data_IF_609532379250
#
_entry.id   IF_609532379250
#
_cell.length_a   1.000
_cell.length_b   1.000
_cell.length_c   1.000
_cell.angle_alpha   90.00
_cell.angle_beta   90.00
_cell.angle_gamma   90.00
#
_symmetry.space_group_name_H-M   'P 1'
#
loop_
_entity.id
_entity.type
_entity.pdbx_description
1 polymer ?
#
# COMPACT_ATOMS: atom_id res chain seq x y z
N UNK A 1 -23.07 -20.39 17.81
CA UNK A 1 -23.71 -18.69 17.61
C UNK A 1 -22.76 -17.41 17.60
N UNK A 2 -21.64 -17.89 18.33
CA UNK A 2 -20.84 -16.71 18.01
C UNK A 2 -19.72 -16.31 17.28
N UNK A 3 -19.58 -17.44 16.77
CA UNK A 3 -18.58 -16.97 15.08
C UNK A 3 -19.26 -16.36 14.27
N UNK A 4 -20.27 -16.26 13.90
CA UNK A 4 -21.69 -15.61 12.95
C UNK A 4 -21.57 -13.84 13.33
N UNK A 5 -21.54 -13.99 14.48
CA UNK A 5 -21.42 -11.86 14.71
C UNK A 5 -20.30 -11.36 14.65
N UNK A 6 -19.31 -12.23 14.05
CA UNK A 6 -17.84 -11.35 13.84
C UNK A 6 -18.10 -11.40 12.52
N UNK A 7 -18.46 -12.67 11.56
CA UNK A 7 -18.44 -12.18 9.94
C UNK A 7 -18.99 -10.92 9.84
N UNK A 8 -20.15 -10.43 10.49
CA UNK A 8 -21.20 -9.42 9.93
C UNK A 8 -21.11 -8.08 9.88
N UNK A 9 -19.92 -7.59 10.30
CA UNK A 9 -19.49 -6.16 10.63
C UNK A 9 -18.53 -5.77 9.98
N UNK A 10 -17.69 -6.65 9.11
CA UNK A 10 -16.60 -5.77 8.44
C UNK A 10 -16.69 -6.26 6.96
N UNK A 11 -17.69 -5.44 5.99
CA UNK A 11 -17.66 -5.75 4.89
C UNK A 11 -16.37 -5.21 3.64
N UNK A 12 -15.29 -5.17 4.30
CA UNK A 12 -13.89 -4.96 3.86
C UNK A 12 -12.82 -5.52 4.57
N UNK A 13 -12.84 -6.06 5.92
CA UNK A 13 -11.70 -7.01 6.35
C UNK A 13 -11.52 -8.58 6.21
N UNK A 14 -10.25 -8.78 6.26
CA UNK A 14 -10.36 -10.12 5.58
C UNK A 14 -8.99 -10.51 6.75
N UNK A 15 -9.01 -11.89 7.22
CA UNK A 15 -7.85 -12.55 7.71
C UNK A 15 -6.85 -12.96 6.57
N UNK A 16 -5.52 -12.48 7.17
CA UNK A 16 -4.55 -13.44 5.89
C UNK A 16 -3.73 -14.12 6.56
N UNK A 17 -3.42 -14.79 7.47
CA UNK A 17 -3.10 -15.96 8.77
C UNK A 17 -3.19 -15.59 9.90
N UNK A 18 -2.85 -16.14 10.75
CA UNK A 18 -3.30 -16.44 12.11
C UNK A 18 -2.19 -15.28 13.03
N UNK A 19 -2.65 -14.28 13.28
CA UNK A 19 -2.09 -13.44 14.30
C UNK A 19 -1.90 -12.01 12.91
N UNK A 20 -2.47 -11.90 11.53
CA UNK A 20 -2.20 -11.45 10.92
C UNK A 20 -3.68 -10.41 10.31
N UNK A 21 -4.57 -9.54 10.63
CA UNK A 21 -5.30 -9.04 9.64
C UNK A 21 -5.12 -7.93 8.52
N UNK A 22 -5.81 -8.18 7.37
CA UNK A 22 -6.06 -6.87 6.76
C UNK A 22 -7.53 -6.39 6.67
N UNK A 23 -7.65 -4.82 6.09
CA UNK A 23 -8.38 -4.64 5.26
C UNK A 23 -8.13 -3.79 4.49
N UNK A 24 -8.96 -3.97 3.12
CA UNK A 24 -8.89 -3.04 2.15
C UNK A 24 -9.95 -1.44 2.55
N UNK A 25 -8.76 -0.41 2.09
CA UNK A 25 -9.56 0.75 2.36
C UNK A 25 -10.30 0.74 0.67
N UNK A 26 -10.41 1.56 -0.20
CA UNK A 26 -10.97 2.11 -1.38
C UNK A 26 -10.45 1.57 -2.63
N UNK A 27 -8.96 1.44 -2.06
CA UNK A 27 -7.89 0.89 -3.40
C UNK A 27 -6.63 0.19 -2.22
N UNK A 28 -6.12 0.53 -1.62
CA UNK A 28 -5.40 0.08 -0.98
C UNK A 28 -5.24 -0.76 0.30
N UNK A 29 -4.51 -1.44 0.80
CA UNK A 29 -4.77 -2.57 1.74
C UNK A 29 -3.82 -2.00 2.57
N UNK A 30 -3.92 -1.79 4.04
CA UNK A 30 -3.61 -2.13 5.56
C UNK A 30 -3.48 -3.15 6.18
N UNK A 31 -2.53 -3.47 7.25
CA UNK A 31 -2.43 -5.10 7.95
C UNK A 31 -2.30 -4.48 9.33
N UNK A 32 -2.40 -5.44 10.41
CA UNK A 32 -2.23 -5.98 11.94
C UNK A 32 -1.98 -6.93 12.08
N UNK A 33 -0.57 -6.79 12.40
CA UNK A 33 0.08 -7.98 12.63
C UNK A 33 0.50 -7.77 14.17
N UNK A 34 0.04 -9.40 14.78
CA UNK A 34 0.20 -9.47 16.41
C UNK A 34 1.26 -10.44 16.09
N UNK A 35 2.46 -9.76 17.31
CA UNK A 35 3.58 -10.75 17.70
C UNK A 35 3.14 -11.84 18.73
N UNK A 36 2.92 -13.15 18.28
CA UNK A 36 2.75 -14.14 19.14
C UNK A 36 3.37 -14.46 20.67
N UNK A 37 4.58 -13.89 20.36
CA UNK A 37 5.23 -13.93 22.13
C UNK A 37 4.64 -12.96 23.46
N UNK A 38 4.92 -11.73 22.54
CA UNK A 38 4.72 -10.81 23.84
C UNK A 38 3.16 -10.14 23.16
N UNK A 39 2.18 -10.65 22.78
CA UNK A 39 0.37 -10.23 22.56
C UNK A 39 0.31 -8.64 21.92
N UNK A 40 1.78 -8.07 21.79
CA UNK A 40 2.12 -6.57 21.10
C UNK A 40 1.77 -6.79 19.49
N UNK A 41 1.59 -5.94 18.88
CA UNK A 41 0.93 -6.07 17.35
C UNK A 41 1.20 -4.44 16.85
N UNK A 42 1.73 -4.43 15.94
CA UNK A 42 2.46 -3.24 14.83
C UNK A 42 1.50 -3.22 13.40
N UNK A 43 0.55 -2.12 13.05
CA UNK A 43 0.28 -1.39 12.04
C UNK A 43 1.21 -1.48 10.90
N UNK A 44 0.84 -2.42 9.40
CA UNK A 44 1.87 -1.48 8.77
C UNK A 44 0.67 -1.17 7.37
N UNK A 45 1.52 -0.20 7.41
CA UNK A 45 0.86 1.36 6.26
C UNK A 45 -0.25 1.85 7.19
N UNK A 46 -0.52 2.95 6.66
CA UNK A 46 -2.14 3.70 7.08
C UNK A 46 -2.69 4.00 6.33
N UNK A 47 -3.10 3.71 5.11
CA UNK A 47 -4.00 3.75 3.69
C UNK A 47 -4.02 5.43 3.51
N UNK A 48 -5.29 5.58 3.49
CA UNK A 48 -5.65 6.99 2.97
C UNK A 48 -5.89 8.03 4.13
N UNK A 49 -6.13 9.38 3.62
CA UNK A 49 -6.00 10.82 4.99
C UNK A 49 -7.34 10.12 5.43
N UNK A 50 -8.50 9.65 5.22
CA UNK A 50 -9.29 9.02 6.08
C UNK A 50 -9.39 8.06 7.03
N UNK A 51 -8.79 7.44 6.68
CA UNK A 51 -8.58 5.55 7.07
C UNK A 51 -8.25 5.92 8.43
N UNK A 52 -7.84 7.03 9.17
CA UNK A 52 -7.35 6.77 10.39
C UNK A 52 -8.84 6.28 11.59
N UNK A 53 -9.66 6.66 11.85
CA UNK A 53 -11.20 5.84 12.11
C UNK A 53 -11.24 4.49 12.33
N UNK A 54 -11.33 4.13 10.55
CA UNK A 54 -11.35 2.80 10.36
C UNK A 54 -11.04 1.90 11.08
N UNK A 55 -8.93 2.04 10.76
CA UNK A 55 -8.18 1.49 11.54
C UNK A 55 -7.88 1.45 13.18
N UNK A 56 -8.54 2.65 13.86
CA UNK A 56 -8.44 1.98 15.45
C UNK A 56 -9.94 1.81 15.20
N UNK A 57 -10.64 1.78 14.82
CA UNK A 57 -12.23 0.76 15.06
C UNK A 57 -11.43 -0.63 15.14
N UNK A 58 -10.74 -1.39 13.70
CA UNK A 58 -10.34 -2.48 13.79
C UNK A 58 -9.50 -2.51 14.85
N UNK A 59 -8.44 -2.03 15.24
CA UNK A 59 -7.59 -2.55 16.00
C UNK A 59 -8.66 -2.73 17.53
N UNK A 60 -9.61 -1.65 17.83
CA UNK A 60 -10.80 -1.64 19.19
C UNK A 60 -11.06 -3.05 18.77
N UNK A 61 -11.64 -3.74 17.46
CA UNK A 61 -12.32 -4.96 17.66
C UNK A 61 -11.44 -6.21 17.81
N UNK A 62 -10.35 -6.00 17.35
CA UNK A 62 -9.46 -7.17 17.73
C UNK A 62 -8.68 -7.10 19.52
N UNK A 63 -8.67 -6.12 19.72
CA UNK A 63 -7.30 -6.07 20.90
C UNK A 63 -8.32 -5.08 21.69
N UNK A 64 -9.26 -4.58 22.10
CA UNK A 64 -9.96 -3.98 22.85
C UNK A 64 -9.56 -2.42 22.76
N UNK A 65 -10.31 -1.45 23.59
CA UNK A 65 -10.38 -0.09 23.27
C UNK A 65 -9.30 0.46 23.36
N UNK A 66 -8.36 0.29 24.79
CA UNK A 66 -7.64 0.77 25.61
C UNK A 66 -6.52 0.14 24.80
N UNK A 67 -6.44 -0.96 23.63
CA UNK A 67 -5.04 -1.21 22.75
C UNK A 67 -4.23 -0.22 21.67
N UNK A 68 -3.14 -0.27 21.88
CA UNK A 68 -2.00 0.62 20.88
C UNK A 68 -0.97 -0.28 20.57
N UNK A 69 -0.69 0.06 18.99
CA UNK A 69 0.31 -0.57 18.58
C UNK A 69 1.57 -0.60 18.96
N UNK A 70 2.98 -1.33 19.03
CA UNK A 70 3.89 -0.99 19.16
C UNK A 70 4.90 -0.13 18.82
N UNK A 71 4.18 -0.46 17.44
CA UNK A 71 4.88 0.54 15.85
C UNK A 71 3.82 0.63 14.54
N UNK A 72 4.28 1.51 14.23
CA UNK A 72 3.59 1.48 12.75
C UNK A 72 5.25 1.52 11.75
N UNK A 73 4.70 0.40 10.93
CA UNK A 73 5.88 0.14 10.18
C UNK A 73 5.49 0.39 8.65
N UNK A 74 6.01 1.36 7.68
CA UNK A 74 5.82 1.48 6.43
C UNK A 74 6.23 0.67 5.47
N UNK A 75 5.28 0.09 4.49
CA UNK A 75 6.11 -0.28 3.12
C UNK A 75 7.05 0.61 2.46
N UNK A 76 6.36 1.95 1.92
CA UNK A 76 6.72 3.00 1.40
C UNK A 76 5.81 3.78 1.70
N UNK A 77 6.59 5.34 1.36
CA UNK A 77 5.64 6.88 1.59
C UNK A 77 4.91 7.24 0.73
N UNK A 78 4.43 6.21 -0.39
CA UNK A 78 3.03 6.61 -1.46
C UNK A 78 1.96 7.18 -0.30
N UNK A 79 1.18 8.22 -0.98
CA UNK A 79 0.00 9.22 -0.25
C UNK A 79 -1.32 8.20 -0.29
N UNK A 80 -1.03 7.07 -0.42
CA UNK A 80 -2.20 5.78 -0.49
C UNK A 80 -1.53 4.99 0.86
N UNK A 81 -0.77 4.75 1.29
CA UNK A 81 0.13 4.14 2.30
C UNK A 81 0.41 4.65 3.53
N UNK A 82 0.78 6.28 3.49
CA UNK A 82 0.76 6.98 4.77
C UNK A 82 -0.71 8.33 4.73
N UNK A 83 -1.44 8.42 4.14
CA UNK A 83 -2.54 9.59 4.68
C UNK A 83 -2.94 9.44 6.11
N UNK A 84 -2.96 8.61 6.87
CA UNK A 84 -3.08 8.94 8.03
C UNK A 84 -2.23 9.05 8.95
N UNK A 85 -1.27 8.67 8.34
CA UNK A 85 -0.12 8.06 9.47
C UNK A 85 0.09 9.34 10.38
N UNK A 86 0.17 10.46 10.24
CA UNK A 86 0.51 11.73 11.03
C UNK A 86 -0.48 11.38 12.15
N UNK A 87 -1.83 11.41 11.59
CA UNK A 87 -3.06 11.37 12.69
C UNK A 87 -2.88 10.09 13.83
N UNK A 88 -2.39 8.86 12.92
CA UNK A 88 -2.49 7.70 13.84
C UNK A 88 -0.92 7.45 15.11
N UNK A 89 0.26 7.98 14.47
CA UNK A 89 1.57 8.67 14.94
C UNK A 89 1.24 9.47 16.32
N UNK A 90 1.10 9.89 16.08
CA UNK A 90 0.13 11.35 17.23
C UNK A 90 -0.70 10.83 18.25
N UNK A 91 -1.99 9.90 17.87
CA UNK A 91 -2.92 10.04 18.58
C UNK A 91 -2.39 8.79 19.27
N UNK A 92 -1.83 7.92 19.26
CA UNK A 92 -1.17 6.50 19.86
C UNK A 92 0.21 6.72 20.96
N UNK A 93 0.72 7.92 20.36
CA UNK A 93 1.97 8.53 20.55
C UNK A 93 3.08 6.95 20.16
N UNK A 94 3.45 6.30 19.15
CA UNK A 94 4.05 5.23 18.44
C UNK A 94 4.83 5.50 17.61
N UNK A 95 6.40 4.62 17.77
CA UNK A 95 7.11 5.12 16.98
C UNK A 95 6.70 4.65 15.24
N UNK A 96 7.44 5.46 14.55
CA UNK A 96 7.08 5.28 13.04
C UNK A 96 8.52 4.17 12.46
N UNK A 97 8.75 3.50 11.78
CA UNK A 97 9.78 2.66 11.18
C UNK A 97 9.32 2.45 9.85
N UNK A 98 10.68 3.21 9.12
CA UNK A 98 10.69 2.92 7.64
C UNK A 98 11.97 2.79 7.02
N UNK A 99 12.24 2.44 6.16
CA UNK A 99 13.92 2.16 5.23
C UNK A 99 14.26 3.56 5.01
N UNK A 100 15.82 3.57 5.06
CA UNK A 100 16.32 4.85 5.18
C UNK A 100 16.32 5.81 4.15
N UNK A 101 15.77 4.86 2.57
CA UNK A 101 15.95 5.44 1.39
C UNK A 101 14.54 6.02 1.53
N UNK A 102 13.73 5.72 1.85
CA UNK A 102 12.02 6.86 2.40
C UNK A 102 12.16 8.21 3.22
N UNK A 103 13.45 8.03 4.36
CA UNK A 103 13.21 8.93 5.24
C UNK A 103 13.46 10.71 4.80
N UNK A 104 13.86 10.41 3.57
CA UNK A 104 13.84 12.25 2.72
C UNK A 104 12.65 12.51 2.39
N UNK A 105 11.64 11.37 1.87
CA UNK A 105 9.88 11.93 1.68
C UNK A 105 9.13 11.86 3.19
N UNK A 106 9.41 11.41 3.84
CA UNK A 106 8.74 11.11 4.92
C UNK A 106 9.40 12.17 6.03
N UNK A 107 9.79 12.87 5.58
CA UNK A 107 10.58 14.23 6.56
C UNK A 107 10.57 15.66 5.86
N UNK A 108 9.82 15.63 4.93
CA UNK A 108 9.31 17.12 4.48
C UNK A 108 10.90 17.32 3.65
N UNK A 109 11.79 16.81 3.57
CA UNK A 109 12.99 16.87 2.58
C UNK A 109 13.21 16.70 1.14
N UNK A 110 12.75 15.63 0.70
CA UNK A 110 12.51 15.61 -0.77
C UNK A 110 11.11 15.00 -1.08
N UNK A 111 10.70 15.56 -2.82
CA UNK A 111 9.32 14.22 -3.15
C UNK A 111 10.27 13.54 -3.79
N UNK A 112 9.34 12.21 -4.14
CA UNK A 112 9.57 10.85 -4.91
C UNK A 112 9.42 11.38 -6.29
N UNK A 113 10.24 10.50 -6.94
CA UNK A 113 10.28 10.10 -8.48
C UNK A 113 8.55 10.12 -9.29
N UNK A 114 8.55 11.71 -9.81
CA UNK A 114 7.34 12.06 -10.06
C UNK A 114 6.86 10.72 -10.95
N UNK A 115 5.12 10.60 -10.63
CA UNK A 115 4.17 9.62 -11.27
C UNK A 115 4.73 9.35 -12.70
N UNK A 116 4.69 8.53 -13.71
CA UNK A 116 4.77 8.58 -15.30
C UNK A 116 2.51 8.27 -15.82
N UNK A 117 1.94 9.33 -16.01
CA UNK A 117 0.60 8.59 -16.59
C UNK A 117 0.71 8.77 -17.89
N UNK A 118 1.64 7.76 -18.87
CA UNK A 118 2.12 7.70 -20.09
C UNK A 118 1.61 5.81 -20.01
N UNK A 119 1.60 5.33 -18.80
CA UNK A 119 2.05 4.00 -18.54
C UNK A 119 0.46 3.43 -18.04
N UNK A 120 0.27 2.00 -18.46
CA UNK A 120 -0.75 1.12 -17.79
C UNK A 120 -2.17 1.66 -17.92
N UNK A 121 -2.51 2.57 -18.96
CA UNK A 121 -3.85 2.00 -20.01
C UNK A 121 -5.28 2.82 -18.39
N UNK A 122 -5.03 2.87 -17.60
CA UNK A 122 -6.02 3.05 -17.06
C UNK A 122 -6.18 4.48 -16.13
N UNK A 123 -7.64 4.82 -15.56
CA UNK A 123 -7.88 6.19 -15.52
C UNK A 123 -6.69 6.88 -14.36
N UNK A 124 -6.56 5.95 -13.28
CA UNK A 124 -5.94 5.87 -12.13
C UNK A 124 -3.98 6.39 -12.88
N UNK A 125 -3.63 5.35 -13.77
CA UNK A 125 -2.41 6.30 -14.23
C UNK A 125 -2.60 7.69 -14.59
N UNK A 126 -3.34 7.79 -15.36
CA UNK A 126 -3.74 8.86 -16.50
C UNK A 126 -4.26 9.75 -15.53
N UNK A 127 -4.55 10.48 -14.47
CA UNK A 127 -5.08 11.09 -12.97
C UNK A 127 -3.95 10.82 -12.20
N UNK A 128 -2.84 10.05 -12.40
CA UNK A 128 -1.87 10.16 -11.27
C UNK A 128 -0.95 11.79 -11.20
N UNK A 129 -1.00 12.17 -12.28
CA UNK A 129 -0.19 13.65 -12.41
C UNK A 129 -1.14 14.84 -11.25
N UNK A 130 -2.01 14.09 -10.64
CA UNK A 130 -2.85 14.96 -9.25
C UNK A 130 -2.89 14.64 -8.28
N UNK A 131 -2.16 13.40 -8.20
CA UNK A 131 -1.78 12.83 -6.78
C UNK A 131 -0.69 13.70 -5.86
N UNK A 132 -1.49 13.60 -4.71
CA UNK A 132 0.21 14.09 -3.95
C UNK A 132 0.88 13.79 -3.84
N UNK A 133 1.99 14.84 -4.28
CA UNK A 133 3.39 15.08 -4.76
C UNK A 133 4.22 15.18 -3.63
N UNK A 134 3.58 16.29 -2.52
CA UNK A 134 4.45 16.79 -1.91
C UNK A 134 4.34 15.77 -0.59
N UNK A 135 5.70 15.81 0.26
CA UNK A 135 6.20 15.14 1.12
C UNK A 135 5.45 15.63 2.32
N UNK A 136 5.06 14.22 3.24
CA UNK A 136 4.76 14.26 4.35
C UNK A 136 5.72 14.34 5.41
N UNK A 137 5.50 15.37 6.48
CA UNK A 137 6.29 15.79 7.71
C UNK A 137 5.77 14.47 9.30
N UNK A 138 6.75 13.35 9.12
CA UNK A 138 6.40 12.50 10.44
C UNK A 138 7.94 12.77 11.17
N UNK A 139 8.34 13.61 10.81
CA UNK A 139 10.00 13.51 11.63
C UNK A 139 10.20 13.53 12.95
N UNK A 140 9.27 13.78 13.82
CA UNK A 140 8.63 13.66 15.12
C UNK A 140 8.84 11.96 15.36
N UNK A 141 8.13 11.11 14.52
CA UNK A 141 8.03 9.66 15.15
C UNK A 141 8.94 8.83 13.99
N UNK A 142 9.18 8.92 12.91
CA UNK A 142 10.26 8.02 12.46
C UNK A 142 11.50 7.98 12.63
N UNK A 143 11.53 6.51 12.62
CA UNK A 143 13.15 5.86 13.00
C UNK A 143 13.23 5.17 12.06
N UNK A 144 14.66 5.03 11.59
CA UNK A 144 15.07 4.28 10.59
C UNK A 144 14.60 2.75 10.66
N UNK A 145 14.87 1.87 9.72
CA UNK A 145 14.69 0.20 10.44
C UNK A 145 15.80 -0.14 10.78
N UNK A 146 16.11 -1.03 11.63
CA UNK A 146 17.86 -1.72 12.03
C UNK A 146 18.08 -2.30 10.52
N UNK A 147 19.76 -1.95 10.66
CA UNK A 147 20.23 -2.43 9.68
C UNK A 147 20.30 -4.35 9.44
N UNK A 148 20.02 -5.08 10.56
CA UNK A 148 19.98 -6.34 10.71
C UNK A 148 18.88 -7.18 10.28
N UNK A 149 17.86 -6.01 9.63
CA UNK A 149 16.29 -6.95 8.77
C UNK A 149 15.54 -7.30 9.81
N UNK A 150 15.58 -6.41 10.99
CA UNK A 150 14.69 -6.74 12.39
C UNK A 150 13.24 -5.99 12.28
N UNK A 151 12.39 -6.14 12.65
CA UNK A 151 11.27 -5.01 12.57
C UNK A 151 11.24 -4.84 14.34
N UNK A 152 11.31 -3.66 14.83
CA UNK A 152 10.86 -3.43 16.48
C UNK A 152 9.35 -3.86 16.72
N UNK A 153 9.58 -4.71 17.50
CA UNK A 153 7.65 -5.36 18.02
C UNK A 153 7.31 -6.32 17.65
N UNK A 154 8.02 -6.82 16.43
CA UNK A 154 7.48 -8.05 15.51
C UNK A 154 8.68 -8.95 15.74
N UNK A 155 9.32 -9.63 16.38
CA UNK A 155 10.36 -10.26 16.55
C UNK A 155 10.36 -11.35 15.50
N UNK A 156 9.50 -12.18 15.17
CA UNK A 156 9.55 -13.28 14.44
C UNK A 156 9.75 -12.73 12.81
N UNK A 157 9.12 -11.44 12.41
CA UNK A 157 9.42 -11.20 11.27
C UNK A 157 10.59 -10.44 10.80
N UNK A 158 10.49 -10.42 9.76
CA UNK A 158 12.34 -9.92 8.56
C UNK A 158 11.33 -8.60 7.40
N UNK A 159 12.26 -7.56 7.48
CA UNK A 159 12.06 -6.97 6.35
C UNK A 159 12.71 -7.27 5.50
N UNK A 160 12.99 -7.14 4.19
CA UNK A 160 13.33 -7.57 2.66
C UNK A 160 13.11 -6.17 2.00
N UNK A 161 14.70 -5.49 1.82
CA UNK A 161 14.48 -4.36 0.98
C UNK A 161 13.99 -4.92 -0.48
N UNK A 162 12.88 -3.98 -0.79
CA UNK A 162 12.33 -4.50 -2.37
C UNK A 162 12.27 -3.07 -3.42
N UNK A 163 13.30 -2.44 -3.80
CA UNK A 163 13.25 -1.33 -4.38
C UNK A 163 12.64 -1.36 -5.71
N UNK A 164 11.92 -0.40 -6.04
CA UNK A 164 11.85 -0.44 -7.66
C UNK A 164 10.47 0.25 -7.59
N UNK A 165 9.33 -0.04 -7.01
CA UNK A 165 8.19 0.56 -7.02
C UNK A 165 8.72 2.03 -6.14
N UNK A 166 9.18 2.05 -4.79
CA UNK A 166 9.96 3.24 -4.33
C UNK A 166 11.46 2.85 -4.32
N UNK A 167 11.90 4.14 -3.99
CA UNK A 167 13.59 3.74 -3.70
C UNK A 167 13.70 2.98 -2.31
N UNK A 168 13.15 2.70 -1.13
CA UNK A 168 13.35 2.41 0.01
C UNK A 168 11.93 1.29 -0.27
N UNK A 169 11.36 1.05 -0.95
CA UNK A 169 10.30 0.17 -0.28
C UNK A 169 11.00 -1.21 0.27
N UNK A 170 9.75 -1.91 1.05
CA UNK A 170 9.91 -2.95 1.46
C UNK A 170 8.71 -3.84 1.52
N UNK A 171 9.20 -5.19 1.54
CA UNK A 171 8.32 -6.36 2.08
C UNK A 171 8.79 -7.13 3.13
N UNK A 172 7.53 -7.61 3.94
CA UNK A 172 7.74 -8.19 5.19
C UNK A 172 7.58 -9.61 5.10
N UNK A 173 8.28 -10.46 5.76
CA UNK A 173 8.46 -11.97 5.55
C UNK A 173 8.38 -12.40 7.32
N UNK A 174 7.45 -13.81 7.19
CA UNK A 174 7.52 -14.35 8.70
C UNK A 174 8.11 -15.46 8.10
N UNK A 175 9.01 -16.27 8.81
CA UNK A 175 9.78 -17.68 8.30
C UNK A 175 8.68 -18.83 8.90
N UNK A 176 7.98 -18.75 9.72
CA UNK A 176 7.69 -20.04 10.42
C UNK A 176 6.37 -20.26 9.73
N UNK A 177 5.40 -19.22 8.78
CA UNK A 177 4.58 -20.01 8.39
C UNK A 177 4.42 -19.13 6.92
N UNK A 178 5.92 -18.81 6.57
CA UNK A 178 5.64 -18.46 5.10
C UNK A 178 5.04 -17.39 4.30
N UNK A 179 4.17 -16.51 5.14
CA UNK A 179 3.55 -15.07 5.07
C UNK A 179 4.71 -13.81 4.88
N UNK A 180 4.21 -13.55 3.75
CA UNK A 180 4.05 -12.64 2.88
C UNK A 180 3.97 -11.78 2.89
N UNK A 181 3.91 -9.78 3.37
CA UNK A 181 3.11 -8.84 3.16
C UNK A 181 4.12 -8.27 2.05
N UNK A 182 3.58 -8.23 0.55
CA UNK A 182 5.03 -8.34 -0.60
C UNK A 182 5.00 -6.51 -0.75
N UNK A 183 3.51 -5.51 0.29
CA UNK A 183 3.48 -4.23 -0.22
C UNK A 183 3.20 -3.68 -1.35
N UNK A 184 4.06 -3.25 -2.42
CA UNK A 184 3.71 -2.67 -3.48
C UNK A 184 5.07 -3.09 -4.42
N UNK A 185 5.68 -4.38 -4.03
CA UNK A 185 6.79 -5.10 -4.94
C UNK A 185 6.04 -5.67 -6.31
N UNK A 186 4.92 -6.34 -6.15
CA UNK A 186 3.64 -6.53 -7.17
C UNK A 186 2.66 -6.59 -6.02
N UNK A 187 1.42 -6.43 -7.25
CA UNK A 187 0.02 -6.46 -6.60
C UNK A 187 -0.41 -8.03 -7.03
N UNK A 188 -2.02 -8.33 -6.04
CA UNK A 188 -2.54 -9.14 -6.37
C UNK A 188 -4.14 -8.90 -7.49
N UNK A 189 -3.81 -7.29 -7.64
CA UNK A 189 -5.00 -6.99 -9.05
C UNK A 189 -4.55 -6.66 -9.93
N UNK A 190 -5.05 -5.75 -10.75
CA UNK A 190 -4.70 -5.08 -12.16
C UNK A 190 -4.82 -3.83 -11.93
N UNK A 191 -4.10 -3.14 -10.90
CA UNK A 191 -3.96 -1.61 -10.40
C UNK A 191 -4.71 -0.73 -11.42
N UNK A 192 -4.64 -0.80 -12.41
CA UNK A 192 -4.71 -0.21 -13.92
C UNK A 192 -5.83 0.05 -13.87
N UNK A 193 -7.01 -1.45 -13.90
CA UNK A 193 -8.04 -1.63 -14.22
C UNK A 193 -9.30 -1.15 -13.15
N UNK A 194 -10.11 0.23 -13.15
CA UNK A 194 -10.96 0.55 -12.59
C UNK A 194 -12.26 -0.44 -12.40
N UNK A 195 -12.20 -1.62 -13.20
CA UNK A 195 -12.85 -2.54 -13.03
C UNK A 195 -12.57 -3.88 -12.67
N UNK A 196 -11.07 -4.06 -12.44
CA UNK A 196 -10.28 -5.28 -11.77
C UNK A 196 -9.80 -4.51 -10.21
N UNK A 197 -9.84 -3.78 -10.23
CA UNK A 197 -9.79 -3.00 -8.75
C UNK A 197 -11.11 -3.29 -7.84
N UNK A 198 -12.35 -2.95 -8.61
CA UNK A 198 -13.72 -3.10 -8.31
C UNK A 198 -14.08 -4.70 -8.53
N UNK A 199 -13.73 -5.28 -9.60
CA UNK A 199 -14.32 -6.52 -9.69
C UNK A 199 -13.30 -7.41 -9.27
N UNK A 200 -14.08 -8.57 -8.07
CA UNK A 200 -13.35 -9.26 -7.07
C UNK A 200 -12.65 -10.82 -7.70
N UNK A 201 -11.92 -10.00 -9.18
CA UNK A 201 -11.26 -11.40 -9.62
C UNK A 201 -9.21 -10.88 -9.08
N UNK A 202 -8.52 -11.73 -8.29
CA UNK A 202 -7.29 -11.86 -7.73
C UNK A 202 -6.51 -12.03 -8.87
N UNK A 203 -5.41 -11.32 -9.41
CA UNK A 203 -4.45 -11.77 -10.47
C UNK A 203 -3.32 -10.98 -9.68
N UNK A 204 -2.15 -11.67 -9.80
CA UNK A 204 -0.73 -11.43 -9.79
C UNK A 204 -0.41 -10.35 -10.78
N UNK A 205 -0.16 -9.52 -10.74
CA UNK A 205 0.64 -7.97 -11.69
C UNK A 205 1.67 -7.55 -10.76
N UNK A 206 2.32 -7.45 -11.60
CA UNK A 206 3.34 -6.42 -11.41
C UNK A 206 3.21 -4.95 -10.49
N UNK A 207 4.46 -4.17 -10.13
CA UNK A 207 3.87 -3.25 -9.95
C UNK A 207 3.47 -1.63 -9.89
N UNK A 208 2.62 -1.11 -9.35
CA UNK A 208 1.64 -0.13 -10.07
C UNK A 208 2.64 0.72 -11.03
N UNK A 209 2.11 0.60 -12.14
CA UNK A 209 3.17 0.99 -13.41
C UNK A 209 3.84 2.29 -13.06
N UNK A 210 2.55 3.33 -12.49
CA UNK A 210 2.24 4.84 -12.90
C UNK A 210 3.34 5.50 -11.59
N UNK A 211 3.72 4.24 -10.67
CA UNK A 211 4.82 4.89 -9.63
C UNK A 211 6.14 4.41 -9.56
N UNK A 212 5.95 3.29 -10.09
CA UNK A 212 7.25 2.57 -10.53
C UNK A 212 8.02 3.10 -11.10
N UNK A 213 9.74 3.63 -10.60
CA UNK A 213 10.57 4.50 -11.15
C UNK A 213 12.10 3.78 -11.14
N UNK A 214 11.98 2.21 -10.88
CA UNK A 214 13.07 1.49 -11.22
C UNK A 214 12.36 0.29 -11.52
N UNK A 215 12.38 -0.06 -13.13
CA UNK A 215 11.70 -1.66 -13.27
C UNK A 215 13.43 -2.57 -13.34
N UNK A 216 14.28 -2.31 -13.04
CA UNK A 216 15.45 -3.33 -13.35
C UNK A 216 15.03 -3.98 -11.73
N UNK A 217 15.31 -2.84 -10.69
CA UNK A 217 15.16 -3.10 -9.31
C UNK A 217 14.17 -3.50 -9.05
N UNK A 218 12.76 -3.24 -9.32
CA UNK A 218 11.53 -3.87 -8.99
C UNK A 218 11.39 -5.70 -9.71
N UNK A 219 11.89 -5.88 -10.52
CA UNK A 219 12.19 -7.49 -10.98
C UNK A 219 13.13 -8.03 -10.30
N UNK A 220 14.40 -7.64 -9.79
CA UNK A 220 15.24 -8.25 -8.81
C UNK A 220 14.59 -8.63 -7.51
N UNK A 221 13.74 -7.68 -6.73
CA UNK A 221 12.61 -7.26 -5.82
C UNK A 221 11.82 -8.73 -6.38
N UNK A 222 11.16 -8.92 -7.06
CA UNK A 222 9.84 -9.86 -7.17
C UNK A 222 10.57 -11.01 -7.26
N UNK A 223 11.79 -11.49 -8.38
CA UNK A 223 12.85 -13.01 -7.93
C UNK A 223 12.96 -12.95 -6.62
N UNK A 224 13.65 -11.83 -5.67
CA UNK A 224 13.63 -12.40 -4.41
C UNK A 224 12.98 -12.58 -3.32
N UNK A 225 11.67 -12.30 -3.79
CA UNK A 225 10.43 -12.59 -3.17
C UNK A 225 9.82 -13.91 -3.78
N UNK A 226 9.51 -14.58 -4.79
CA UNK A 226 9.52 -15.72 -5.82
C UNK A 226 10.27 -16.58 -4.81
N UNK A 227 11.79 -16.44 -4.37
CA UNK A 227 12.70 -17.43 -4.46
C UNK A 227 12.33 -17.88 -2.32
N UNK A 228 11.86 -17.21 -2.10
CA UNK A 228 10.84 -17.47 -0.40
C UNK A 228 10.14 -18.34 -0.15
N UNK A 229 9.43 -18.45 -1.70
CA UNK A 229 8.64 -19.77 -1.52
C UNK A 229 7.50 -19.27 -0.62
N UNK A 230 6.75 -18.33 -0.84
CA UNK A 230 5.80 -17.88 0.42
C UNK A 230 4.54 -19.18 0.42
N UNK A 231 4.17 -19.51 1.34
CA UNK A 231 2.46 -20.09 1.68
C UNK A 231 1.69 -18.74 0.97
N UNK A 232 2.03 -18.06 1.77
CA UNK A 232 0.00 -16.82 1.38
C UNK A 232 1.23 -15.61 1.38
N UNK A 233 0.55 -14.84 0.45
CA UNK A 233 0.75 -13.46 0.25
C UNK A 233 -0.30 -12.74 0.22
N UNK A 234 -0.42 -10.98 0.34
CA UNK A 234 -0.67 -10.05 1.40
C UNK A 234 0.01 -9.08 0.47
N UNK A 235 -0.29 -7.86 -0.30
CA UNK A 235 -0.05 -7.13 -1.15
C UNK A 235 -0.48 -5.64 -0.65
N UNK A 236 -0.40 -4.38 -1.18
CA UNK A 236 -0.50 -3.26 -1.30
C UNK A 236 -2.14 -3.00 -1.66
N UNK A 237 -1.99 -3.22 -2.66
CA UNK A 237 -3.08 -3.56 -3.67
C UNK A 237 -4.05 -5.29 -4.22
N UNK A 238 -5.26 -5.16 -3.79
CA UNK A 238 -5.94 -6.83 -4.00
C UNK A 238 -6.08 -7.40 -2.93
N UNK A 239 -6.71 -8.91 -2.91
CA UNK A 239 -6.62 -9.57 -2.02
C UNK A 239 -5.78 -10.46 -1.67
N UNK A 240 -5.36 -11.15 -0.55
CA UNK A 240 -4.48 -12.08 -0.15
C UNK A 240 -4.62 -13.53 -1.23
N UNK A 241 -3.75 -14.38 -1.26
CA UNK A 241 -3.61 -15.52 -2.26
C UNK A 241 -2.59 -16.24 -1.43
N UNK A 242 -3.22 -17.40 -1.69
CA UNK A 242 -2.72 -18.92 -1.20
C UNK A 242 -2.77 -19.87 -2.10
N UNK A 243 -1.32 -20.96 -1.56
CA UNK A 243 -2.27 -22.46 -2.19
C UNK A 243 -1.65 -22.38 -3.86
N UNK A 244 -1.47 -23.34 -4.90
CA UNK A 244 -0.53 -23.89 -5.33
C UNK A 244 -0.33 -22.09 -6.88
N UNK A 245 -1.78 -22.28 -7.12
CA UNK A 245 -2.04 -21.17 -8.09
C UNK A 245 -1.47 -19.84 -8.01
N UNK A 246 -1.58 -19.32 -6.89
CA UNK A 246 -0.83 -18.36 -6.24
C UNK A 246 0.50 -18.12 -6.93
N UNK A 247 1.58 -19.65 -6.26
CA UNK A 247 2.70 -19.75 -6.36
C UNK A 247 3.19 -20.04 -8.06
N UNK A 248 2.56 -20.55 -8.96
CA UNK A 248 2.56 -20.56 -9.96
C UNK A 248 2.53 -19.55 -10.43
N UNK A 249 1.73 -18.54 -10.56
CA UNK A 249 1.31 -16.51 -10.55
C UNK A 249 2.27 -16.25 -10.42
N UNK A 250 2.94 -15.87 -9.20
CA UNK A 250 4.28 -15.48 -8.68
C UNK A 250 6.00 -16.30 -9.53
N UNK A 251 5.63 -17.49 -9.34
CA UNK A 251 7.38 -17.79 -10.24
C UNK A 251 7.01 -17.32 -11.84
N UNK A 252 5.73 -17.43 -12.22
CA UNK A 252 5.38 -16.81 -13.71
C UNK A 252 6.12 -15.21 -13.56
N UNK A 253 5.30 -14.47 -12.96
CA UNK A 253 5.92 -13.44 -13.02
C UNK A 253 7.39 -12.80 -12.68
N UNK A 254 7.79 -13.85 -11.77
CA UNK A 254 9.55 -13.56 -11.06
C UNK A 254 10.37 -14.19 -12.66
N UNK A 255 9.66 -15.07 -13.72
CA UNK A 255 10.30 -15.46 -14.53
C UNK A 255 10.50 -14.71 -15.71
N UNK A 256 9.07 -14.38 -16.01
CA UNK A 256 8.55 -13.33 -17.05
C UNK A 256 7.97 -11.67 -16.96
N UNK A 257 8.79 -11.58 -15.90
CA UNK A 257 8.93 -10.08 -15.50
C UNK A 257 8.53 -8.46 -16.35
N UNK A 258 10.11 -8.99 -17.45
CA UNK A 258 9.91 -7.86 -17.96
C UNK A 258 8.80 -8.00 -19.40
N UNK A 259 8.15 -9.20 -19.81
CA UNK A 259 7.13 -9.08 -20.69
C UNK A 259 5.95 -8.50 -19.50
N UNK A 260 5.57 -9.12 -18.27
CA UNK A 260 4.13 -8.96 -17.65
C UNK A 260 4.02 -7.49 -16.95
N UNK A 261 4.97 -6.98 -16.71
CA UNK A 261 5.10 -6.12 -15.48
C UNK A 261 5.98 -4.79 -16.67
N UNK A 262 6.90 -4.43 -16.64
CA UNK A 262 7.14 -3.61 -17.82
C UNK A 262 6.18 -2.92 -18.65
N UNK A 263 6.10 -1.71 -18.55
CA UNK A 263 5.13 -0.97 -19.84
C UNK A 263 5.82 -0.84 -20.89
N UNK A 264 5.90 -1.13 -22.63
CA UNK A 264 5.86 -1.00 -23.74
C UNK A 264 7.02 0.42 -23.70
N UNK A 265 6.01 1.35 -22.99
CA UNK A 265 6.98 2.63 -23.49
C UNK A 265 6.49 3.53 -21.59
N UNK A 266 7.44 4.16 -21.54
CA UNK A 266 7.34 4.88 -19.75
C UNK A 266 8.61 5.80 -20.07
N UNK A 267 8.44 6.80 -19.10
CA UNK A 267 9.46 7.85 -18.65
C UNK A 267 10.68 6.70 -17.88
N UNK A 268 10.22 5.50 -16.88
CA UNK A 268 11.67 4.84 -16.62
C UNK A 268 11.80 3.74 -17.04
N UNK A 269 11.13 3.20 -18.14
CA UNK A 269 11.26 1.98 -19.18
C UNK A 269 12.90 1.78 -19.03
N UNK A 270 13.30 2.60 -20.18
CA UNK A 270 14.52 2.90 -20.70
C UNK A 270 16.04 2.98 -19.16
N UNK A 271 15.80 3.66 -18.83
CA UNK A 271 16.07 4.58 -17.32
C UNK A 271 15.33 4.67 -16.48
N UNK A 272 16.36 4.24 -15.45
CA UNK A 272 15.39 4.89 -13.88
C UNK A 272 15.50 6.28 -13.32
N UNK A 273 14.70 6.56 -12.62
CA UNK A 273 15.41 7.45 -11.66
C UNK A 273 16.17 7.01 -10.60
N UNK A 274 17.33 7.71 -10.22
CA UNK A 274 18.06 7.72 -9.70
C UNK A 274 18.16 8.61 -7.88
N UNK A 275 18.47 7.38 -7.03
CA UNK A 275 18.37 8.43 -5.37
C UNK A 275 18.90 7.95 -4.45
N UNK A 276 19.16 8.66 -3.48
CA UNK A 276 20.12 8.37 -2.27
C UNK A 276 19.15 8.18 -0.62
N UNK A 277 20.08 8.58 0.53
CA UNK A 277 19.30 8.78 1.35
C UNK A 277 19.05 10.09 1.80
N UNK A 278 19.58 11.34 0.84
CA UNK A 278 19.56 12.50 0.19
C UNK A 278 18.05 12.26 -0.20
N UNK A 279 17.59 11.37 -0.51
CA UNK A 279 16.44 12.28 -2.12
C UNK A 279 16.58 11.86 -3.47
N UNK A 280 15.80 12.54 -4.22
CA UNK A 280 15.98 12.30 -6.12
C UNK A 280 17.38 12.94 -6.72
N UNK A 281 18.16 12.25 -6.66
CA UNK A 281 19.32 12.85 -7.89
C UNK A 281 19.22 13.24 -9.37
N UNK A 282 18.51 11.97 -9.56
CA UNK A 282 17.81 11.85 -11.34
C UNK A 282 16.62 11.60 -11.32
N UNK A 283 15.87 12.03 -12.75
CA UNK A 283 14.76 11.92 -13.38
C UNK A 283 14.66 12.08 -14.81
N UNK A 284 14.53 10.67 -15.12
CA UNK A 284 14.99 11.21 -16.81
C UNK A 284 13.60 11.49 -17.04
N UNK A 285 14.05 12.75 -18.51
CA UNK A 285 12.73 13.54 -18.87
C UNK A 285 11.65 12.67 -19.05
N UNK A 286 10.36 13.39 -19.19
CA UNK A 286 8.74 12.60 -19.67
C UNK A 286 9.23 11.80 -20.91
N UNK A 287 8.23 11.04 -21.16
CA UNK A 287 8.47 10.23 -22.45
C UNK A 287 7.09 11.41 -23.85
N UNK A 288 6.75 11.90 -22.89
CA UNK A 288 5.48 12.60 -23.72
C UNK A 288 4.92 13.51 -23.11
N UNK A 289 4.61 14.60 -23.81
CA UNK A 289 3.53 15.70 -23.20
C UNK A 289 1.95 15.31 -23.29
N UNK A 290 1.33 15.16 -22.17
CA UNK A 290 0.08 14.38 -21.61
C UNK A 290 -0.70 15.64 -22.67
N UNK A 291 -1.77 15.01 -23.62
CA UNK A 291 -2.58 16.50 -24.10
C UNK A 291 -3.16 17.32 -23.73
N UNK A 292 -2.95 18.39 -23.67
CA UNK A 292 -4.14 19.45 -23.10
C UNK A 292 -5.30 19.23 -23.02
N UNK A 293 -5.92 18.57 -24.06
CA UNK A 293 -7.82 18.10 -23.54
C UNK A 293 -7.41 17.17 -22.58
N UNK A 294 -6.27 16.01 -22.67
CA UNK A 294 -6.66 14.95 -22.07
C UNK A 294 -6.53 15.24 -20.61
N UNK A 295 -5.64 16.56 -20.18
CA UNK A 295 -5.23 17.02 -18.49
C UNK A 295 -7.12 17.59 -18.74
N UNK A 296 -7.65 18.04 -19.17
CA UNK A 296 -8.92 19.04 -19.03
C UNK A 296 -10.03 17.60 -18.74
N UNK A 297 -10.10 16.65 -19.79
CA UNK A 297 -11.05 15.24 -18.96
C UNK A 297 -10.75 14.98 -17.95
N UNK A 298 -9.32 14.94 -17.23
CA UNK A 298 -8.82 13.86 -16.10
C UNK A 298 -8.94 14.91 -14.83
N UNK A 299 -9.27 16.22 -15.31
CA UNK A 299 -9.30 17.42 -13.95
C UNK A 299 -10.99 17.21 -14.24
N UNK A 300 -11.69 16.90 -15.01
CA UNK A 300 -13.08 17.04 -14.94
C UNK A 300 -13.78 15.89 -14.25
N UNK A 301 -13.35 14.32 -14.86
CA UNK A 301 -13.48 13.66 -14.46
C UNK A 301 -13.24 13.11 -12.62
N UNK A 302 -12.12 13.88 -12.20
CA UNK A 302 -11.69 13.84 -11.00
C UNK A 302 -12.90 14.74 -10.20
N UNK A 303 -13.00 15.46 -10.25
CA UNK A 303 -13.89 16.51 -9.61
C UNK A 303 -15.29 16.02 -9.90
N UNK A 304 -16.13 14.98 -10.73
CA UNK A 304 -16.90 14.75 -11.10
C UNK A 304 -16.90 13.20 -9.86
N UNK A 305 -15.57 12.74 -9.45
CA UNK A 305 -15.49 11.59 -8.62
C UNK A 305 -15.37 11.69 -7.33
N UNK A 306 -14.87 12.97 -6.99
CA UNK A 306 -14.76 13.74 -6.08
C UNK A 306 -16.12 14.13 -5.39
N UNK A 307 -16.92 14.43 -6.56
CA UNK A 307 -18.67 15.05 -6.11
C UNK A 307 -19.27 13.79 -5.67
N UNK A 308 -19.25 12.97 -6.46
CA UNK A 308 -20.08 11.16 -6.16
C UNK A 308 -19.60 10.98 -4.67
N UNK A 309 -18.32 10.92 -4.31
CA UNK A 309 -17.76 10.36 -3.37
C UNK A 309 -18.34 10.88 -1.88
N UNK A 310 -18.39 12.29 -2.04
CA UNK A 310 -18.96 13.38 -1.61
C UNK A 310 -20.08 13.29 -1.38
N UNK A 311 -21.29 13.09 -2.30
CA UNK A 311 -22.32 12.69 -2.25
C UNK A 311 -22.59 11.36 -1.55
N UNK A 312 -21.96 10.47 -2.26
CA UNK A 312 -22.16 8.86 -1.13
C UNK A 312 -22.16 9.36 0.80
N UNK A 313 -20.80 9.68 0.73
CA UNK A 313 -20.65 9.54 2.47
C UNK A 313 -21.88 10.94 3.03
N UNK A 314 -22.66 12.02 2.56
CA UNK A 314 -23.36 12.77 3.00
C UNK A 314 -24.88 12.26 3.02
N UNK A 315 -24.99 11.09 1.91
CA UNK A 315 -25.96 9.99 1.94
C UNK A 315 -25.94 8.98 3.07
N UNK A 316 -24.63 8.56 3.06
CA UNK A 316 -24.67 7.93 4.76
C UNK A 316 -24.96 7.69 5.89
N UNK A 317 -24.46 9.50 6.14
CA UNK A 317 -24.50 9.94 7.45
C UNK A 317 -26.28 10.32 7.38
N UNK A 318 -26.90 11.23 6.11
CA UNK A 318 -28.40 11.06 6.76
C UNK A 318 -28.86 9.71 6.40
N UNK A 319 -28.35 9.02 6.41
CA UNK A 319 -29.14 7.11 6.46
C UNK A 319 -29.41 6.72 7.66
N UNK A 320 -27.79 6.86 8.46
CA UNK A 320 -27.64 7.19 10.14
C UNK A 320 -28.61 7.81 10.69
N UNK A 321 -28.43 9.19 10.78
CA UNK A 321 -29.37 9.79 11.42
C UNK A 321 -31.47 9.31 11.15
N UNK A 322 -31.40 9.48 10.12
CA UNK A 322 -33.04 9.09 9.80
C UNK A 322 -33.06 7.35 10.55
N UNK A 323 -32.09 6.49 10.93
CA UNK A 323 -32.42 5.30 11.23
C UNK A 323 -32.13 5.56 12.63
N UNK A 324 -31.78 6.60 13.15
CA UNK A 324 -31.92 7.03 14.64
C UNK A 324 -32.46 7.65 15.21
N UNK A 325 -33.22 8.63 13.98
CA UNK A 325 -34.71 9.08 14.42
C UNK A 325 -35.66 8.03 14.48
N UNK A 326 -36.31 7.06 13.74
CA UNK A 326 -36.83 6.51 13.62
C UNK A 326 -36.68 4.95 14.75
N UNK A 327 -35.74 4.83 15.71
CA UNK A 327 -35.07 4.11 16.76
C UNK A 327 -35.44 4.18 18.18
N UNK A 328 -35.83 5.49 18.24
CA UNK A 328 -37.30 5.88 19.57
C UNK A 328 -37.99 5.83 20.03
#
# INVERSE_FOLDING_TARGET
>A
MEQQTIEQTLSNSFTVAPGVWGRKDTFVNYYIIQDDTSGSWALVDAGLKWSAPTIKNMAKEIFGTASRPAAIILTHGHFDHVGALLTLATDWDVPVYAHPLELPFLTGKASYPPPDPSVGGGMMAYMSFLYPKGPIDVSEYIHKLPDDNTIPGLPEWKYIHTPGHSPGHISLFREKDKVLIAGDAFVTTKAESAVHALTHLSHLSGPPKYFTCNWASAKLSVIKLAALDPEVIATGHGKPMQGEEMRLELNNLSRHFDQLAVPAQGRYVNEPAITTEQGVLYVPPATEKIPVLVKTIGVSLALLSIGWIAYQQVRKSRSTDLAGLLGN
#
